data_IF_563327451847
#
_entry.id   IF_563327451847
#
_cell.length_a   1.000
_cell.length_b   1.000
_cell.length_c   1.000
_cell.angle_alpha   90.00
_cell.angle_beta   90.00
_cell.angle_gamma   90.00
#
_symmetry.space_group_name_H-M   'P 1'
#
loop_
_entity.id
_entity.type
_entity.pdbx_description
1 polymer ?
#
# COMPACT_ATOMS: atom_id res chain seq x y z
N UNK A 1 -4.59 -15.71 65.22
CA UNK A 1 -5.84 -15.97 64.03
C UNK A 1 -6.62 -14.80 64.17
N UNK A 2 -6.92 -13.99 63.25
CA UNK A 2 -6.90 -14.23 61.54
C UNK A 2 -6.32 -13.07 60.28
N UNK A 3 -5.83 -13.37 59.41
CA UNK A 3 -4.93 -12.31 58.37
C UNK A 3 -6.56 -12.42 57.61
N UNK A 4 -6.41 -10.79 57.44
CA UNK A 4 -7.52 -9.91 56.44
C UNK A 4 -6.39 -10.81 55.32
N UNK A 5 -7.00 -10.65 54.41
CA UNK A 5 -6.44 -10.62 52.49
C UNK A 5 -7.33 -9.94 52.33
N UNK A 6 -7.09 -8.65 51.59
CA UNK A 6 -7.78 -7.60 51.16
C UNK A 6 -7.28 -8.19 49.31
N UNK A 7 -8.35 -8.81 48.55
CA UNK A 7 -8.05 -9.23 47.13
C UNK A 7 -8.64 -7.55 46.67
N UNK A 8 -7.27 -7.26 45.43
CA UNK A 8 -7.31 -6.28 44.91
C UNK A 8 -8.31 -6.23 43.49
N UNK A 9 -9.67 -6.68 43.49
CA UNK A 9 -10.29 -6.52 42.28
C UNK A 9 -9.85 -5.36 41.21
N UNK A 10 -8.79 -4.90 40.62
CA UNK A 10 -8.69 -4.42 39.88
C UNK A 10 -9.34 -4.62 38.96
N UNK A 11 -10.46 -4.73 38.07
CA UNK A 11 -11.04 -5.29 36.67
C UNK A 11 -11.12 -4.07 36.05
N UNK A 12 -9.79 -3.76 35.24
CA UNK A 12 -9.44 -2.88 34.90
C UNK A 12 -10.01 -4.19 33.02
N UNK A 13 -11.08 -4.16 33.07
CA UNK A 13 -11.99 -4.08 31.64
C UNK A 13 -12.08 -2.83 30.94
N UNK A 14 -11.57 -3.04 30.25
CA UNK A 14 -11.02 -2.10 29.37
C UNK A 14 -11.76 -2.84 28.20
N UNK A 15 -13.16 -2.83 28.12
CA UNK A 15 -14.09 -2.99 27.35
C UNK A 15 -14.11 -2.15 25.92
N UNK A 16 -13.06 -3.36 25.04
CA UNK A 16 -12.68 -2.15 23.95
C UNK A 16 -14.29 -1.62 22.74
N UNK A 17 -14.36 -0.82 22.79
CA UNK A 17 -15.29 -0.62 21.57
C UNK A 17 -15.03 -1.03 20.42
N UNK A 18 -16.28 -1.98 20.06
CA UNK A 18 -15.66 -2.17 18.78
C UNK A 18 -15.89 -0.85 17.84
N UNK A 19 -14.91 -0.55 17.64
CA UNK A 19 -15.12 0.64 16.69
C UNK A 19 -14.83 0.29 15.16
N UNK A 20 -15.98 0.80 14.73
CA UNK A 20 -16.56 0.83 13.12
C UNK A 20 -15.73 1.71 12.54
N UNK A 21 -15.01 1.01 12.15
CA UNK A 21 -13.93 1.83 10.56
C UNK A 21 -14.48 1.40 9.68
N UNK A 22 -14.53 2.25 8.80
CA UNK A 22 -15.05 2.04 7.29
C UNK A 22 -14.36 3.33 5.98
N UNK A 23 -14.20 3.67 5.42
CA UNK A 23 -13.90 4.03 4.09
C UNK A 23 -14.20 5.35 4.01
N UNK A 24 -15.32 5.66 4.70
CA UNK A 24 -15.43 6.87 5.13
C UNK A 24 -15.12 7.67 6.48
N UNK A 25 -14.66 7.02 7.55
CA UNK A 25 -14.23 7.96 8.33
C UNK A 25 -12.38 7.05 8.63
N UNK A 26 -12.10 6.23 7.70
CA UNK A 26 -10.64 5.80 7.28
C UNK A 26 -9.64 6.83 7.61
N UNK A 27 -8.55 6.46 8.78
CA UNK A 27 -7.64 7.53 8.97
C UNK A 27 -6.56 7.05 8.58
N UNK A 28 -6.11 7.51 7.10
CA UNK A 28 -4.46 6.58 6.36
C UNK A 28 -3.30 7.15 7.19
N UNK A 29 -3.42 7.33 7.97
CA UNK A 29 -1.39 8.10 8.84
C UNK A 29 -1.91 7.12 10.23
N UNK A 30 -2.93 6.40 10.43
CA UNK A 30 -2.71 5.50 11.43
C UNK A 30 -2.03 3.97 11.22
N UNK A 31 -1.11 4.14 12.31
CA UNK A 31 0.13 3.38 12.49
C UNK A 31 -0.17 1.88 13.31
N UNK A 32 -1.73 1.58 13.61
CA UNK A 32 -1.78 0.61 14.73
C UNK A 32 -3.33 -0.17 14.26
N UNK A 33 -3.77 -1.43 14.35
CA UNK A 33 -5.14 -2.19 14.52
C UNK A 33 -6.01 -1.52 15.52
N UNK A 34 -7.38 -1.67 15.11
CA UNK A 34 -8.04 -1.39 13.71
C UNK A 34 -8.03 -0.40 12.99
N UNK A 35 -7.53 -1.48 11.40
CA UNK A 35 -7.28 -0.69 10.01
C UNK A 35 -8.89 -0.57 9.41
N UNK A 36 -9.39 -1.13 9.27
CA UNK A 36 -10.93 -1.44 8.97
C UNK A 36 -11.95 -2.60 9.51
N UNK A 37 -12.96 -1.99 9.69
CA UNK A 37 -14.10 -2.95 10.55
C UNK A 37 -15.50 -2.81 9.80
N UNK A 38 -15.54 -2.07 9.24
CA UNK A 38 -17.01 -1.91 8.36
C UNK A 38 -16.90 -3.35 7.32
N UNK A 39 -18.05 -4.25 7.48
CA UNK A 39 -18.18 -5.57 6.49
C UNK A 39 -18.12 -5.08 4.75
N UNK A 40 -18.59 -3.65 4.95
CA UNK A 40 -18.36 -3.21 3.28
C UNK A 40 -17.14 -2.71 2.75
N UNK A 41 -16.79 -2.16 3.77
CA UNK A 41 -15.11 -1.82 3.54
C UNK A 41 -14.26 -2.96 3.55
N UNK A 42 -14.24 -3.95 4.19
CA UNK A 42 -13.22 -4.96 4.01
C UNK A 42 -14.34 -5.72 2.72
N UNK A 43 -15.15 -6.17 2.05
CA UNK A 43 -16.00 -6.72 1.09
C UNK A 43 -15.15 -5.32 0.08
N UNK A 44 -14.97 -4.46 -0.21
CA UNK A 44 -14.41 -3.40 -1.20
C UNK A 44 -12.92 -3.87 -1.62
N UNK A 45 -12.40 -3.90 -0.22
CA UNK A 45 -11.04 -4.71 -0.58
C UNK A 45 -10.90 -5.93 -1.11
N UNK A 46 -11.57 -7.14 -0.79
CA UNK A 46 -11.60 -8.26 -1.20
C UNK A 46 -11.75 -8.14 -2.86
N UNK A 47 -12.80 -7.27 -3.01
CA UNK A 47 -13.09 -7.56 -4.61
C UNK A 47 -12.07 -6.48 -5.53
N UNK A 48 -11.26 -6.23 -4.47
CA UNK A 48 -10.09 -5.02 -5.42
C UNK A 48 -9.21 -6.20 -5.09
N UNK A 49 -8.84 -7.05 -4.55
CA UNK A 49 -7.64 -8.23 -4.31
C UNK A 49 -6.66 -7.63 -3.42
N UNK A 50 -7.29 -6.15 -2.44
CA UNK A 50 -6.30 -5.90 -1.74
C UNK A 50 -6.61 -5.69 0.05
N UNK A 51 -5.25 -5.76 0.91
CA UNK A 51 -5.43 -6.06 2.54
C UNK A 51 -6.01 -4.48 2.67
N UNK A 52 -6.17 -4.33 3.87
CA UNK A 52 -6.26 -3.02 4.66
C UNK A 52 -5.42 -2.50 4.96
N UNK A 53 -3.73 -3.23 5.54
CA UNK A 53 -3.10 -2.49 5.58
C UNK A 53 -2.25 -2.02 4.23
N UNK A 54 -2.75 -2.23 2.65
CA UNK A 54 -1.85 -1.70 1.96
C UNK A 54 -2.46 -0.18 2.09
N UNK A 55 -3.51 0.16 2.29
CA UNK A 55 -3.69 1.27 2.08
C UNK A 55 -3.19 2.31 3.54
N UNK A 56 -2.40 2.04 3.84
CA UNK A 56 -1.67 2.86 5.23
C UNK A 56 -0.55 3.49 4.52
N UNK A 57 -1.03 4.86 4.97
CA UNK A 57 0.26 5.63 4.94
C UNK A 57 1.08 5.09 5.71
N UNK A 58 2.94 4.94 4.74
CA UNK A 58 4.26 4.57 5.01
C UNK A 58 5.27 6.12 5.17
N UNK A 59 5.88 6.90 6.12
CA UNK A 59 6.78 7.51 5.98
C UNK A 59 8.30 7.50 5.08
N UNK A 60 9.05 8.31 4.22
CA UNK A 60 9.33 8.46 3.47
C UNK A 60 11.24 7.47 4.27
N UNK A 61 11.22 8.19 5.41
CA UNK A 61 12.27 7.42 6.45
C UNK A 61 12.17 6.07 6.56
N UNK A 62 11.21 5.25 6.63
CA UNK A 62 11.16 3.81 6.66
C UNK A 62 11.20 3.27 5.15
N UNK A 63 12.21 4.08 4.00
CA UNK A 63 12.42 3.63 3.32
C UNK A 63 13.91 3.73 2.56
N UNK A 64 14.25 4.11 4.11
CA UNK A 64 15.95 4.73 4.06
C UNK A 64 16.68 3.07 4.41
N UNK A 65 18.10 3.09 3.35
CA UNK A 65 18.94 2.32 3.27
C UNK A 65 20.15 2.77 3.50
N UNK A 66 21.02 2.39 3.97
CA UNK A 66 22.46 2.27 4.19
C UNK A 66 23.64 2.42 2.86
N UNK A 67 23.92 3.60 2.24
CA UNK A 67 24.64 3.60 1.18
C UNK A 67 23.57 3.89 -0.45
N UNK A 68 22.35 3.97 0.14
CA UNK A 68 21.23 4.65 -0.93
C UNK A 68 21.73 6.14 -0.79
N UNK A 69 21.65 7.30 -1.70
CA UNK A 69 21.26 8.45 -1.98
C UNK A 69 20.08 8.80 -2.03
N UNK A 70 19.64 10.22 -0.96
CA UNK A 70 18.32 10.86 -0.79
C UNK A 70 17.05 10.86 -1.76
N UNK A 71 18.02 10.57 -2.82
CA UNK A 71 17.52 11.02 -4.34
C UNK A 71 16.30 9.91 -4.51
N UNK A 72 17.37 8.10 -4.60
CA UNK A 72 16.65 6.76 -4.76
C UNK A 72 15.81 6.82 -3.57
N UNK A 73 15.68 7.76 -2.05
CA UNK A 73 14.91 7.06 -1.17
C UNK A 73 13.59 7.90 -1.83
N UNK A 74 13.74 8.41 -1.46
CA UNK A 74 12.53 9.70 -2.29
C UNK A 74 12.11 9.15 -3.45
N UNK A 75 12.75 8.85 -4.49
CA UNK A 75 12.05 8.39 -5.37
C UNK A 75 10.93 6.85 -5.35
N UNK A 76 11.58 5.98 -4.67
CA UNK A 76 11.23 5.06 -3.80
C UNK A 76 9.84 5.16 -2.87
N UNK A 77 10.07 6.53 -2.09
CA UNK A 77 8.74 6.42 -1.40
C UNK A 77 7.43 7.26 -2.41
N UNK A 78 7.73 8.37 -3.63
CA UNK A 78 7.14 8.75 -4.34
C UNK A 78 6.23 7.40 -5.15
N UNK A 79 7.04 6.36 -5.60
CA UNK A 79 6.43 5.41 -5.95
C UNK A 79 5.57 4.59 -5.47
N UNK A 80 5.87 4.52 -4.40
CA UNK A 80 4.86 3.71 -3.52
C UNK A 80 3.94 4.34 -2.53
N UNK A 81 4.05 6.02 -2.88
CA UNK A 81 2.63 6.45 -2.31
C UNK A 81 2.05 6.88 -3.62
N UNK A 82 2.42 7.32 -4.19
CA UNK A 82 1.42 7.12 -5.52
C UNK A 82 0.35 5.83 -6.06
N UNK A 83 0.88 4.48 -5.79
CA UNK A 83 0.37 3.28 -5.88
C UNK A 83 -0.54 3.17 -4.57
N UNK A 84 0.10 3.67 -3.50
CA UNK A 84 -1.46 3.57 -2.06
C UNK A 84 -2.04 4.38 -2.66
N UNK A 85 -1.98 5.76 -3.08
CA UNK A 85 -3.20 6.58 -3.66
C UNK A 85 -4.76 6.18 -4.81
N UNK A 86 -3.04 5.48 -5.45
CA UNK A 86 -4.16 4.83 -6.69
C UNK A 86 -4.99 3.51 -6.15
N UNK A 87 -4.41 2.78 -5.41
CA UNK A 87 -5.27 1.39 -4.81
C UNK A 87 -6.72 1.97 -3.83
N UNK A 88 -6.28 2.61 -3.07
CA UNK A 88 -7.32 3.76 -1.96
C UNK A 88 -8.48 4.25 -2.45
N UNK A 89 -8.01 4.90 -4.09
CA UNK A 89 -9.01 5.33 -5.02
C UNK A 89 -10.22 4.49 -5.90
N UNK A 90 -9.23 3.16 -6.10
CA UNK A 90 -10.50 2.39 -6.93
C UNK A 90 -10.88 1.48 -5.52
N UNK A 91 -10.25 1.04 -4.50
CA UNK A 91 -11.49 0.72 -2.73
C UNK A 91 -12.56 1.30 -2.89
N UNK A 92 -12.24 2.61 -2.81
CA UNK A 92 -12.98 3.86 -2.13
C UNK A 92 -14.67 3.89 -3.65
N UNK A 93 -13.93 3.95 -4.96
CA UNK A 93 -14.97 3.33 -5.86
C UNK A 93 -16.26 2.26 -6.13
N UNK A 94 -14.97 1.24 -5.65
CA UNK A 94 -16.03 -0.33 -4.95
C UNK A 94 -16.73 0.05 -4.13
N UNK A 95 -15.81 0.62 -2.74
CA UNK A 95 -17.32 0.59 -1.59
C UNK A 95 -18.66 1.75 -2.13
N UNK A 96 -18.28 2.72 -2.91
CA UNK A 96 -19.44 3.50 -3.77
C UNK A 96 -20.67 2.34 -4.39
N UNK A 97 -19.83 1.65 -5.19
CA UNK A 97 -21.00 0.51 -6.17
C UNK A 97 -21.50 -0.31 -4.87
N UNK A 98 -20.22 -0.88 -3.72
CA UNK A 98 -21.23 -1.45 -2.70
C UNK A 98 -22.68 -1.05 -2.39
N UNK A 99 -22.31 0.02 -2.01
CA UNK A 99 -23.53 0.93 -1.10
C UNK A 99 -24.61 1.12 -1.74
N UNK A 100 -24.46 1.05 -3.53
CA UNK A 100 -25.36 1.60 -4.52
C UNK A 100 -26.11 0.78 -4.34
N UNK A 101 -25.73 -0.49 -5.10
CA UNK A 101 -26.67 -2.05 -4.86
C UNK A 101 -27.15 -2.37 -3.37
N UNK A 102 -26.42 -2.23 -2.71
CA UNK A 102 -27.30 -2.38 -1.22
C UNK A 102 -28.87 -1.59 -0.91
N UNK A 103 -28.58 -0.56 -1.47
CA UNK A 103 -29.87 0.81 -1.71
C UNK A 103 -30.69 0.14 -2.43
N UNK A 104 -29.99 0.01 -3.62
CA UNK A 104 -31.15 -0.82 -4.61
C UNK A 104 -32.42 -1.89 -4.02
N UNK A 105 -31.03 -2.52 -3.99
CA UNK A 105 -31.98 -3.54 -3.32
C UNK A 105 -32.58 -3.49 -2.24
N UNK A 106 -32.59 -2.81 -1.04
CA UNK A 106 -33.45 -2.26 -0.14
C UNK A 106 -34.64 -1.63 -0.64
N UNK A 107 -34.54 -0.94 -1.82
CA UNK A 107 -35.82 -0.07 -2.98
C UNK A 107 -36.69 -1.22 -3.26
N UNK A 108 -35.93 -2.13 -3.73
CA UNK A 108 -37.06 -3.40 -4.65
C UNK A 108 -37.75 -4.07 -3.47
N UNK A 109 -37.58 -4.53 -2.43
CA UNK A 109 -37.67 -5.34 -1.11
C UNK A 109 -39.02 -4.52 -0.66
N UNK A 110 -39.48 -3.22 -0.54
CA UNK A 110 -40.23 -2.19 -0.24
C UNK A 110 -41.44 -2.25 -1.13
N UNK A 111 -41.78 -2.51 -2.44
CA UNK A 111 -42.42 -1.95 -3.28
C UNK A 111 -43.50 -3.24 -3.89
N UNK A 112 -43.00 -4.13 -3.24
CA UNK A 112 -43.60 -5.81 -3.85
C UNK A 112 -44.21 -6.49 -2.31
N UNK A 113 -45.37 -6.33 -2.06
CA UNK A 113 -46.50 -6.25 -0.88
C UNK A 113 -46.42 -7.96 -1.26
N UNK A 114 -45.81 -8.72 -0.22
CA UNK A 114 -46.66 -10.00 0.15
C UNK A 114 -47.23 -11.07 -0.64
N UNK A 115 -45.73 -11.65 -1.37
CA UNK A 115 -45.71 -12.94 -2.74
C UNK A 115 -45.34 -13.74 -1.79
N UNK A 116 -46.09 -15.09 -1.61
CA UNK A 116 -45.42 -16.40 -0.87
C UNK A 116 -44.63 -17.08 -1.32
N UNK A 117 -43.46 -17.44 -0.53
CA UNK A 117 -42.11 -18.11 -0.82
C UNK A 117 -42.98 -19.27 -1.34
N UNK A 118 -42.85 -19.61 -2.72
CA UNK A 118 -42.77 -20.77 -3.29
C UNK A 118 -40.94 -21.85 -3.87
N UNK A 119 -40.97 -22.98 -3.04
CA UNK A 119 -39.72 -23.49 -3.30
C UNK A 119 -39.04 -23.26 -4.65
N UNK A 120 -39.98 -23.00 -5.83
CA UNK A 120 -38.98 -22.37 -7.10
C UNK A 120 -38.36 -21.09 -6.66
N UNK A 121 -38.80 -20.27 -6.15
CA UNK A 121 -38.38 -18.78 -6.21
C UNK A 121 -36.84 -18.84 -5.20
N UNK A 122 -36.70 -19.61 -4.22
CA UNK A 122 -35.94 -20.26 -3.47
C UNK A 122 -34.36 -20.78 -4.72
N UNK A 123 -35.30 -21.64 -5.11
CA UNK A 123 -34.33 -22.02 -6.00
C UNK A 123 -33.42 -21.27 -7.39
N UNK A 124 -34.68 -20.26 -7.86
CA UNK A 124 -34.11 -19.36 -8.46
C UNK A 124 -33.31 -18.02 -8.07
N UNK A 125 -33.65 -17.60 -6.72
CA UNK A 125 -32.76 -16.38 -5.71
C UNK A 125 -31.19 -17.48 -5.53
N UNK A 126 -31.35 -18.68 -5.27
CA UNK A 126 -30.22 -19.43 -5.07
C UNK A 126 -28.86 -19.11 -6.67
N UNK A 127 -29.62 -19.50 -7.37
CA UNK A 127 -28.69 -19.63 -8.61
C UNK A 127 -28.82 -18.25 -8.93
N UNK A 128 -29.56 -17.16 -8.48
CA UNK A 128 -28.95 -15.87 -9.10
C UNK A 128 -28.00 -15.19 -8.15
N UNK A 129 -28.07 -15.56 -6.89
CA UNK A 129 -27.02 -15.08 -5.99
C UNK A 129 -25.34 -16.13 -6.27
N UNK A 130 -25.69 -17.76 -6.94
CA UNK A 130 -24.41 -18.12 -7.56
C UNK A 130 -23.59 -17.32 -8.64
N UNK A 131 -24.08 -16.85 -9.49
CA UNK A 131 -23.83 -16.22 -10.83
C UNK A 131 -23.21 -14.82 -9.91
N UNK A 132 -24.03 -14.25 -9.58
CA UNK A 132 -23.43 -13.10 -8.68
C UNK A 132 -22.09 -13.04 -8.11
N UNK A 133 -21.85 -14.06 -6.99
CA UNK A 133 -20.69 -14.55 -6.66
C UNK A 133 -19.77 -15.16 -7.86
N UNK A 134 -20.32 -15.87 -8.72
CA UNK A 134 -19.05 -16.30 -10.27
C UNK A 134 -18.48 -14.73 -10.90
N UNK A 135 -19.96 -13.95 -10.85
CA UNK A 135 -19.11 -12.45 -11.35
C UNK A 135 -18.46 -11.61 -10.63
N UNK A 136 -18.90 -11.94 -9.63
CA UNK A 136 -18.25 -10.66 -8.32
C UNK A 136 -16.66 -11.70 -8.69
N UNK A 137 -16.39 -12.77 -8.26
CA UNK A 137 -15.18 -13.26 -8.46
C UNK A 137 -14.42 -13.50 -9.87
N UNK A 138 -15.04 -13.28 -11.16
CA UNK A 138 -14.14 -12.76 -12.28
C UNK A 138 -13.90 -11.32 -11.86
N UNK A 139 -14.41 -10.61 -11.44
CA UNK A 139 -14.21 -9.24 -11.83
C UNK A 139 -13.17 -8.87 -10.81
N UNK A 140 -12.88 -9.23 -9.28
CA UNK A 140 -11.83 -9.56 -8.78
C UNK A 140 -10.51 -10.28 -9.57
N UNK A 141 -10.74 -11.18 -10.42
CA UNK A 141 -9.35 -11.51 -11.01
C UNK A 141 -8.97 -11.14 -11.95
N UNK A 142 -10.46 -10.32 -12.75
CA UNK A 142 -9.55 -9.63 -13.95
C UNK A 142 -9.25 -8.16 -13.20
N UNK A 143 -9.60 -7.48 -12.05
CA UNK A 143 -8.88 -6.20 -11.37
C UNK A 143 -7.79 -6.52 -10.67
N UNK A 144 -7.42 -7.92 -10.44
CA UNK A 144 -6.20 -8.38 -9.79
C UNK A 144 -5.08 -8.90 -11.13
N UNK A 145 -5.64 -9.43 -11.95
CA UNK A 145 -4.40 -9.56 -12.95
C UNK A 145 -4.07 -7.91 -13.91
N UNK A 146 -5.31 -6.74 -14.10
CA UNK A 146 -4.46 -6.05 -14.16
C UNK A 146 -3.62 -4.91 -13.24
N UNK A 147 -4.19 -4.83 -11.69
CA UNK A 147 -3.27 -4.20 -11.08
C UNK A 147 -1.93 -5.07 -10.78
N UNK A 148 -1.93 -6.52 -11.03
CA UNK A 148 -0.78 -7.11 -11.06
C UNK A 148 0.25 -7.05 -12.40
N UNK A 149 -0.42 -6.51 -13.57
CA UNK A 149 0.43 -6.24 -14.73
C UNK A 149 0.90 -4.80 -14.42
N UNK A 150 -0.13 -4.04 -13.98
CA UNK A 150 0.30 -2.63 -13.86
C UNK A 150 1.73 -2.64 -13.00
N UNK A 151 1.54 -3.40 -11.72
CA UNK A 151 2.83 -3.27 -10.81
C UNK A 151 4.04 -3.80 -10.92
N UNK A 152 4.07 -5.29 -12.24
CA UNK A 152 5.35 -4.94 -12.65
C UNK A 152 5.77 -4.28 -13.67
N UNK A 153 5.12 -3.66 -14.62
CA UNK A 153 5.58 -2.58 -15.28
C UNK A 153 6.10 -1.35 -14.71
N UNK A 154 5.15 -1.28 -13.26
CA UNK A 154 5.95 -0.15 -12.74
C UNK A 154 7.08 -0.18 -11.74
N UNK A 155 6.88 -1.57 -11.23
CA UNK A 155 8.61 -2.36 -10.46
C UNK A 155 9.50 -1.93 -11.60
N UNK A 156 9.15 -2.68 -13.00
CA UNK A 156 10.54 -2.92 -13.82
C UNK A 156 10.84 -1.09 -13.83
N UNK A 157 10.46 -0.59 -14.36
CA UNK A 157 10.35 0.82 -14.60
C UNK A 157 10.98 1.96 -13.32
N UNK A 158 10.86 1.37 -12.07
CA UNK A 158 11.49 1.90 -10.69
C UNK A 158 13.07 1.22 -10.93
N UNK A 159 13.28 -0.29 -11.17
CA UNK A 159 14.38 -0.76 -11.08
C UNK A 159 15.41 -0.25 -11.93
N UNK A 160 14.88 0.14 -13.08
CA UNK A 160 15.89 0.58 -14.40
C UNK A 160 15.66 2.49 -14.27
N UNK A 161 15.21 3.03 -13.24
CA UNK A 161 15.31 4.28 -12.90
C UNK A 161 16.55 4.33 -12.14
N UNK A 162 16.38 3.64 -10.86
CA UNK A 162 17.25 4.07 -10.20
C UNK A 162 18.90 2.65 -10.13
N UNK A 163 18.94 2.14 -11.12
CA UNK A 163 20.40 1.74 -11.55
C UNK A 163 21.12 2.50 -12.38
N UNK A 164 19.66 3.53 -13.24
CA UNK A 164 20.88 4.58 -13.98
C UNK A 164 21.43 5.61 -13.00
N UNK A 165 20.54 6.38 -11.39
CA UNK A 165 20.78 7.11 -11.10
C UNK A 165 22.37 6.47 -10.46
N UNK A 166 22.11 5.41 -9.88
CA UNK A 166 23.93 5.25 -9.33
C UNK A 166 25.10 4.49 -10.53
N UNK A 167 24.55 4.58 -11.74
CA UNK A 167 25.62 4.43 -12.35
C UNK A 167 26.22 5.62 -12.23
N UNK A 168 25.33 6.65 -12.90
CA UNK A 168 25.29 8.04 -12.48
C UNK A 168 26.77 8.67 -11.64
N UNK A 169 26.42 8.21 -10.73
CA UNK A 169 26.44 8.49 -9.36
C UNK A 169 28.19 7.99 -9.34
N UNK A 170 28.40 6.33 -9.74
CA UNK A 170 29.69 5.89 -9.55
C UNK A 170 30.51 6.48 -11.29
N UNK A 171 29.69 6.96 -12.45
CA UNK A 171 30.76 7.67 -13.49
C UNK A 171 30.87 9.08 -12.62
N UNK A 172 30.44 10.01 -12.23
CA UNK A 172 30.76 11.08 -11.48
C UNK A 172 31.93 11.09 -10.28
N UNK A 173 31.83 9.75 -9.62
CA UNK A 173 33.01 9.78 -8.95
C UNK A 173 33.84 9.13 -9.36
N UNK A 174 34.28 8.19 -10.38
CA UNK A 174 35.13 7.69 -11.05
C UNK A 174 35.70 9.06 -11.66
N UNK A 175 34.90 9.68 -12.21
CA UNK A 175 35.76 11.06 -13.12
C UNK A 175 36.63 11.96 -12.41
N UNK A 176 36.01 12.19 -11.24
CA UNK A 176 36.61 13.12 -10.03
C UNK A 176 37.85 12.19 -9.40
N UNK A 177 37.64 11.40 -9.36
CA UNK A 177 38.92 10.64 -8.90
C UNK A 177 40.01 10.53 -10.15
N UNK A 178 40.02 10.20 -11.37
CA UNK A 178 40.74 10.47 -12.85
C UNK A 178 41.18 11.74 -12.60
N UNK A 179 40.48 12.79 -12.35
CA UNK A 179 40.66 13.94 -12.52
C UNK A 179 41.81 14.79 -11.28
N UNK A 180 41.77 14.05 -9.51
CA UNK A 180 42.37 14.20 -8.95
C UNK A 180 43.84 13.43 -9.17
N UNK A 181 43.41 11.94 -9.55
CA UNK A 181 44.83 11.62 -9.93
C UNK A 181 45.59 12.00 -10.98
N UNK A 182 45.28 12.57 -12.19
CA UNK A 182 45.72 13.20 -13.07
C UNK A 182 46.61 14.65 -12.68
N UNK A 183 45.79 15.48 -11.70
CA UNK A 183 46.57 16.85 -10.97
C UNK A 183 47.71 16.37 -10.75
N UNK A 184 47.05 15.44 -9.55
CA UNK A 184 48.31 14.91 -8.54
C UNK A 184 49.76 13.87 -9.46
N UNK A 185 49.53 13.61 -10.60
CA UNK A 185 50.42 12.94 -11.72
C UNK A 185 51.03 14.21 -12.14
N UNK A 186 50.26 14.98 -12.42
CA UNK A 186 51.20 16.52 -13.08
C UNK A 186 51.84 17.38 -11.67
N UNK A 187 51.20 17.48 -10.58
CA UNK A 187 52.23 18.11 -9.94
C UNK A 187 53.50 17.69 -9.08
N UNK A 188 53.34 16.14 -9.69
CA UNK A 188 54.74 15.08 -8.66
C UNK A 188 55.73 15.35 -10.44
N UNK A 189 55.09 15.40 -11.37
CA UNK A 189 56.09 15.48 -12.74
C UNK A 189 56.68 16.66 -12.73
N UNK A 190 55.74 18.90 -12.71
CA UNK A 190 56.61 19.74 -12.24
C UNK A 190 57.62 19.38 -11.42
N UNK A 191 57.53 18.84 -10.22
CA UNK A 191 58.22 19.03 -9.04
C UNK A 191 59.67 18.02 -9.31
N UNK A 192 59.13 16.95 -10.12
CA UNK A 192 60.73 16.41 -10.35
C UNK A 192 61.43 16.95 -11.30
N UNK A 193 61.07 17.44 -12.43
CA UNK A 193 61.74 18.50 -13.15
C UNK A 193 62.50 19.63 -12.35
N UNK A 194 61.78 20.09 -12.05
CA UNK A 194 62.19 21.47 -10.85
C UNK A 194 63.11 20.90 -10.04
N UNK A 195 62.99 19.60 -9.12
CA UNK A 195 64.03 18.96 -8.28
C UNK A 195 65.52 19.10 -9.17
N UNK A 196 65.48 18.01 -10.87
CA UNK A 196 66.57 18.51 -11.31
C UNK A 196 67.20 19.42 -12.14
N UNK A 197 66.21 20.35 -12.23
CA UNK A 197 67.09 21.87 -12.77
C UNK A 197 67.82 22.90 -11.38
N UNK A 198 67.39 22.65 -10.01
CA UNK A 198 67.93 22.93 -9.22
C UNK A 198 69.23 22.30 -8.91
N UNK A 199 69.50 21.29 -9.03
CA UNK A 199 70.98 20.32 -8.62
C UNK A 199 71.65 20.57 -9.75
#
# INVERSE_FOLDING_TARGET
MSSGIASPTGSSSSAGRNVRISLTNFDENRKNPPFLTSPRSLDACDRQGLRPEELLYRPSQSFFEKGVSDEIIQMRYEHYESRRKEKLAHVRTEYRGIVAESNASQRSLKDDGGNILTQRSITSSMQAEEEKLNENMRRAMESMKRNMKDEVEQILLSEFKTELLYQAEQAKEAEKRAREAAQLEERRRKEREWEAVKA
#
